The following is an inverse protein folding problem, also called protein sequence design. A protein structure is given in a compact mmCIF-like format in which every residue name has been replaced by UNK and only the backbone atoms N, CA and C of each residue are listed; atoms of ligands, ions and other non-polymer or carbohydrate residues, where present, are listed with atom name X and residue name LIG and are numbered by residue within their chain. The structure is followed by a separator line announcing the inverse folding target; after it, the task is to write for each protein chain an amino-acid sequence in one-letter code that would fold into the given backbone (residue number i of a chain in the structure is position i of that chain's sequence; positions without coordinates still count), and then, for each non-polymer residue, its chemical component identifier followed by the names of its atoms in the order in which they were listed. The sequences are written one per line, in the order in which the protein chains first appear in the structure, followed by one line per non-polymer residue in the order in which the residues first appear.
data_IF_160264375706
#
_entry.id   IF_160264375706
#
_cell.length_a   1.000
_cell.length_b   1.000
_cell.length_c   1.000
_cell.angle_alpha   90.00
_cell.angle_beta   90.00
_cell.angle_gamma   90.00
#
_symmetry.space_group_name_H-M   'P 1'
#
loop_
_entity.id
_entity.type
_entity.pdbx_description
1 polymer ?
#
# COMPACT_ATOMS: atom_id res chain seq x y z
N UNK A 1 -22.36 -9.36 -25.16
CA UNK A 1 -24.07 -9.50 -24.87
C UNK A 1 -23.91 -8.57 -23.08
N UNK A 2 -24.42 -7.37 -22.90
CA UNK A 2 -23.89 -6.55 -21.83
C UNK A 2 -25.29 -7.55 -20.35
N UNK A 3 -24.82 -7.70 -19.32
CA UNK A 3 -25.15 -7.83 -18.15
C UNK A 3 -25.77 -6.90 -17.84
N UNK A 4 -27.08 -6.37 -17.78
CA UNK A 4 -28.21 -5.15 -17.49
C UNK A 4 -28.20 -6.30 -15.33
N UNK A 5 -27.46 -5.72 -14.59
CA UNK A 5 -27.47 -5.75 -13.51
C UNK A 5 -28.21 -4.94 -13.19
N UNK A 6 -29.72 -5.18 -13.47
CA UNK A 6 -30.58 -4.37 -12.34
C UNK A 6 -30.61 -4.25 -11.05
N UNK A 7 -30.08 -3.08 -10.86
CA UNK A 7 -30.21 -2.52 -8.87
C UNK A 7 -32.00 -2.72 -8.75
N UNK A 8 -31.96 -3.69 -7.83
CA UNK A 8 -33.07 -3.56 -7.07
C UNK A 8 -32.85 -2.82 -6.58
N UNK A 9 -33.44 -1.53 -6.49
CA UNK A 9 -33.35 -0.04 -5.41
C UNK A 9 -34.37 -0.45 -4.28
N UNK A 10 -33.92 -1.00 -3.48
CA UNK A 10 -34.95 -1.32 -2.39
C UNK A 10 -35.96 -0.28 -1.93
N UNK A 11 -36.40 0.51 -2.10
CA UNK A 11 -37.42 1.39 -2.11
C UNK A 11 -37.87 1.82 -0.58
N UNK A 12 -36.79 2.22 0.27
CA UNK A 12 -36.81 2.61 1.60
C UNK A 12 -38.50 3.37 1.66
N UNK A 13 -38.73 3.28 2.46
CA UNK A 13 -39.97 4.16 2.11
C UNK A 13 -39.57 5.28 2.91
N UNK A 14 -40.40 6.38 2.53
CA UNK A 14 -39.84 7.56 2.76
C UNK A 14 -40.35 8.15 4.40
N UNK A 15 -39.56 8.34 5.36
CA UNK A 15 -39.58 9.01 6.32
C UNK A 15 -39.49 10.11 6.79
N UNK A 16 -40.73 10.82 7.60
CA UNK A 16 -40.83 12.20 8.18
C UNK A 16 -39.93 11.65 9.75
N UNK A 17 -38.62 12.51 10.08
CA UNK A 17 -37.83 12.71 11.03
C UNK A 17 -37.95 14.19 11.66
N UNK A 18 -38.15 13.76 13.30
CA UNK A 18 -38.07 15.03 13.71
C UNK A 18 -37.11 14.85 14.75
N UNK A 19 -35.78 16.18 15.02
CA UNK A 19 -35.76 16.06 16.29
C UNK A 19 -35.54 15.37 17.39
N UNK A 20 -34.73 14.81 18.28
CA UNK A 20 -35.20 14.70 19.85
C UNK A 20 -34.77 15.41 20.72
N UNK A 21 -35.27 15.92 21.53
CA UNK A 21 -34.58 16.49 22.97
C UNK A 21 -34.63 15.91 24.13
N UNK A 22 -34.00 15.55 25.21
CA UNK A 22 -34.07 14.99 26.13
C UNK A 22 -33.97 15.65 27.39
N UNK A 23 -34.76 15.90 28.37
CA UNK A 23 -35.27 16.73 29.18
C UNK A 23 -34.20 16.02 30.53
N UNK A 24 -33.15 15.86 30.62
CA UNK A 24 -32.53 15.17 31.79
C UNK A 24 -32.62 16.27 32.97
N UNK A 25 -33.19 16.62 33.85
CA UNK A 25 -32.63 17.37 35.07
C UNK A 25 -31.65 17.21 35.53
N UNK A 26 -30.29 18.05 35.96
CA UNK A 26 -29.23 18.30 35.85
C UNK A 26 -29.13 18.69 37.30
N UNK A 27 -29.76 19.07 38.40
CA UNK A 27 -29.77 19.19 39.36
C UNK A 27 -29.94 18.35 40.66
N UNK A 28 -28.10 18.22 40.78
CA UNK A 28 -27.29 17.52 41.76
C UNK A 28 -26.56 16.66 41.18
N UNK A 29 -26.37 16.63 40.93
CA UNK A 29 -24.93 16.30 39.73
C UNK A 29 -23.69 16.80 40.30
N UNK A 30 -22.73 15.83 40.45
CA UNK A 30 -20.89 16.24 40.68
C UNK A 30 -20.76 17.32 39.33
N UNK A 31 -19.82 17.87 39.29
CA UNK A 31 -19.70 18.17 38.02
C UNK A 31 -19.12 17.50 36.92
N UNK A 32 -18.06 16.84 36.94
CA UNK A 32 -17.78 15.86 36.26
C UNK A 32 -19.15 14.91 35.23
N UNK A 33 -19.62 14.13 36.53
CA UNK A 33 -21.45 13.32 35.96
C UNK A 33 -21.94 14.42 35.31
N UNK A 34 -22.64 15.94 35.33
CA UNK A 34 -22.53 16.94 34.53
C UNK A 34 -22.04 17.25 33.07
N UNK A 35 -20.77 16.98 32.98
CA UNK A 35 -20.21 17.16 32.13
C UNK A 35 -20.26 15.92 30.82
N UNK A 36 -20.11 14.69 31.08
CA UNK A 36 -20.57 13.25 30.68
C UNK A 36 -21.90 12.70 30.35
N UNK A 37 -22.96 13.73 31.30
CA UNK A 37 -24.49 13.87 30.55
C UNK A 37 -25.02 14.45 29.14
N UNK A 38 -24.23 15.39 29.54
CA UNK A 38 -24.14 16.59 28.45
C UNK A 38 -23.72 16.36 27.24
N UNK A 39 -22.37 16.12 27.18
CA UNK A 39 -21.95 14.79 26.21
C UNK A 39 -22.94 14.07 25.42
N UNK A 40 -22.86 13.11 25.72
CA UNK A 40 -23.70 12.23 25.65
C UNK A 40 -25.37 12.56 25.17
N UNK A 41 -25.76 13.40 25.92
CA UNK A 41 -26.79 14.39 25.37
C UNK A 41 -26.88 15.03 24.03
N UNK A 42 -25.61 15.73 23.70
CA UNK A 42 -25.54 16.37 22.35
C UNK A 42 -25.16 15.16 21.61
N UNK A 43 -24.64 14.44 21.83
CA UNK A 43 -24.17 13.09 20.84
C UNK A 43 -25.49 12.44 20.56
N UNK A 44 -26.21 12.37 21.45
CA UNK A 44 -27.78 11.18 21.30
C UNK A 44 -28.65 12.26 20.38
N UNK A 45 -29.00 13.58 20.62
CA UNK A 45 -29.61 14.20 20.17
C UNK A 45 -29.02 14.99 18.37
N UNK A 46 -27.57 14.36 18.10
CA UNK A 46 -27.39 14.45 16.88
C UNK A 46 -27.45 13.21 16.01
N UNK A 47 -27.56 11.90 16.27
CA UNK A 47 -27.61 10.38 15.86
C UNK A 47 -28.70 10.19 15.83
N UNK A 48 -29.46 10.53 17.08
CA UNK A 48 -30.97 9.51 17.07
C UNK A 48 -31.88 10.98 16.79
N UNK A 49 -33.10 10.01 15.88
CA UNK A 49 -34.26 10.40 15.38
C UNK A 49 -35.12 10.06 15.49
N UNK A 50 -36.23 10.77 16.14
CA UNK A 50 -37.25 10.63 16.16
C UNK A 50 -38.63 10.27 14.78
N UNK A 51 -38.64 8.84 14.29
CA UNK A 51 -39.88 8.94 13.10
C UNK A 51 -41.41 8.89 13.82
N UNK A 52 -41.95 10.21 12.94
CA UNK A 52 -43.23 10.86 13.23
C UNK A 52 -44.04 10.16 12.64
N UNK A 53 -43.59 9.44 11.26
CA UNK A 53 -45.04 8.72 10.47
C UNK A 53 -44.32 7.68 9.82
N UNK A 54 -44.71 6.30 10.58
CA UNK A 54 -44.02 5.06 9.69
C UNK A 54 -44.71 4.69 8.72
N UNK A 55 -44.80 4.78 7.49
CA UNK A 55 -45.82 4.74 6.77
C UNK A 55 -45.79 3.22 6.36
N UNK A 56 -46.71 2.45 6.92
CA UNK A 56 -46.72 1.12 6.86
C UNK A 56 -47.66 0.86 5.55
N UNK A 57 -47.42 0.59 4.26
CA UNK A 57 -48.18 0.10 3.60
C UNK A 57 -47.87 -1.42 3.60
N UNK A 58 -49.12 -1.15 4.33
CA UNK A 58 -49.82 -2.90 4.37
C UNK A 58 -50.40 -3.22 3.16
N UNK A 59 -50.20 -4.98 2.79
CA UNK A 59 -50.68 -5.44 1.73
C UNK A 59 -52.74 -5.23 1.74
N UNK A 60 -53.12 -4.71 0.47
CA UNK A 60 -54.41 -4.75 0.21
C UNK A 60 -54.96 -5.51 1.02
N UNK A 61 -56.18 -5.70 2.01
CA UNK A 61 -57.08 -6.43 2.78
C UNK A 61 -57.29 -7.47 1.32
N UNK A 62 -57.64 -8.52 2.26
CA UNK A 62 -58.14 -9.84 1.24
C UNK A 62 -59.87 -9.57 1.12
N UNK A 63 -60.39 -8.79 1.59
CA UNK A 63 -61.66 -8.50 1.49
C UNK A 63 -62.13 -7.63 0.46
N UNK A 64 -60.56 -6.48 0.09
CA UNK A 64 -60.83 -5.23 -0.85
C UNK A 64 -60.24 -5.93 -2.08
N UNK A 65 -59.82 -7.40 -2.49
CA UNK A 65 -59.29 -7.21 -3.84
C UNK A 65 -60.93 -8.13 -4.69
N UNK A 66 -61.81 -8.50 -4.16
CA UNK A 66 -62.48 -8.83 -5.25
C UNK A 66 -63.65 -7.71 -5.51
N UNK A 67 -63.02 -7.79 -6.95
CA UNK A 67 -63.58 -6.72 -7.93
C UNK A 67 -64.42 -7.32 -8.92
N UNK A 68 -64.76 -8.70 -9.29
CA UNK A 68 -65.35 -9.42 -10.09
C UNK A 68 -66.03 -10.48 -9.72
N UNK A 69 -66.17 -10.88 -8.37
CA UNK A 69 -67.11 -12.00 -8.26
C UNK A 69 -67.59 -11.85 -6.19
N UNK A 70 -68.43 -11.38 -6.44
CA UNK A 70 -68.90 -11.10 -4.31
C UNK A 70 -69.48 -12.46 -4.38
N UNK A 71 -68.15 -13.32 -3.97
CA UNK A 71 -68.38 -14.43 -2.67
C UNK A 71 -67.25 -14.36 -2.60
N UNK A 72 -67.26 -14.00 -1.20
CA UNK A 72 -66.15 -14.23 -0.20
C UNK A 72 -66.60 -15.67 0.86
N UNK A 73 -65.62 -16.75 -0.14
CA UNK A 73 -66.22 -18.04 1.24
C UNK A 73 -65.58 -17.97 2.02
N UNK A 74 -66.52 -17.94 3.45
CA UNK A 74 -66.44 -17.48 4.81
C UNK A 74 -64.92 -18.58 5.03
N UNK A 75 -64.89 -19.69 4.62
CA UNK A 75 -64.08 -20.54 5.01
C UNK A 75 -62.68 -20.40 4.60
N UNK A 76 -62.49 -19.24 3.83
CA UNK A 76 -61.46 -18.61 3.41
C UNK A 76 -60.58 -18.19 4.35
N UNK A 77 -61.39 -17.21 5.08
CA UNK A 77 -60.87 -16.18 6.17
C UNK A 77 -60.41 -16.68 7.38
N UNK A 78 -60.83 -18.11 7.82
CA UNK A 78 -60.31 -18.84 8.53
C UNK A 78 -58.62 -20.15 8.21
N UNK A 79 -58.43 -20.05 6.72
CA UNK A 79 -57.09 -20.30 6.40
C UNK A 79 -56.21 -19.61 7.42
N UNK A 80 -55.15 -20.26 8.12
CA UNK A 80 -54.54 -19.60 8.45
C UNK A 80 -53.36 -19.48 7.72
N UNK A 81 -52.65 -18.44 7.01
CA UNK A 81 -51.66 -18.23 5.89
C UNK A 81 -50.45 -19.36 6.10
N UNK A 82 -50.18 -20.41 5.74
CA UNK A 82 -49.12 -21.52 5.98
C UNK A 82 -48.04 -20.55 5.70
N UNK A 83 -47.48 -20.53 6.94
CA UNK A 83 -46.44 -19.01 7.27
C UNK A 83 -44.43 -20.05 6.55
N UNK A 84 -45.34 -21.55 6.51
CA UNK A 84 -44.70 -22.41 6.10
C UNK A 84 -44.12 -22.67 4.80
N UNK A 85 -43.78 -21.52 3.67
CA UNK A 85 -43.49 -21.07 2.62
C UNK A 85 -42.70 -21.85 1.69
N UNK A 86 -41.90 -22.73 2.38
CA UNK A 86 -41.15 -24.32 1.85
C UNK A 86 -42.22 -25.35 1.40
N UNK A 87 -43.17 -25.11 2.64
CA UNK A 87 -44.60 -26.47 1.80
C UNK A 87 -45.22 -26.10 0.81
N UNK A 88 -45.62 -24.69 1.09
CA UNK A 88 -46.55 -24.42 0.10
C UNK A 88 -45.73 -24.15 -1.51
N UNK A 89 -43.97 -24.74 -1.68
CA UNK A 89 -43.54 -24.42 -2.63
C UNK A 89 -43.18 -25.95 -3.42
N UNK A 90 -43.11 -26.71 -2.32
CA UNK A 90 -42.94 -28.14 -2.55
C UNK A 90 -44.21 -29.50 -2.26
N UNK A 91 -45.03 -28.56 -2.46
CA UNK A 91 -46.54 -30.02 -2.32
C UNK A 91 -47.70 -29.46 -3.20
N UNK A 92 -48.53 -29.87 -4.05
CA UNK A 92 -49.49 -29.57 -5.07
C UNK A 92 -50.75 -29.48 -3.81
N UNK A 93 -51.66 -28.70 -4.08
CA UNK A 93 -52.99 -28.60 -3.14
C UNK A 93 -53.63 -30.09 -2.83
N UNK A 94 -53.22 -31.31 -3.39
CA UNK A 94 -53.42 -32.28 -3.37
C UNK A 94 -52.67 -33.19 -1.83
N UNK A 95 -51.39 -32.41 -1.57
CA UNK A 95 -50.78 -33.01 -0.89
C UNK A 95 -49.93 -33.95 -1.28
N UNK A 96 -49.39 -33.76 -2.35
CA UNK A 96 -48.62 -34.61 -3.41
C UNK A 96 -46.96 -33.54 -3.30
N UNK A 97 -46.23 -34.51 -3.78
CA UNK A 97 -44.80 -33.55 -3.82
C UNK A 97 -44.81 -33.49 -5.38
N UNK A 98 -44.41 -31.62 -5.56
CA UNK A 98 -44.30 -31.20 -6.77
C UNK A 98 -43.48 -31.77 -7.44
N UNK A 99 -43.68 -32.31 -8.77
CA UNK A 99 -42.60 -32.90 -9.59
C UNK A 99 -41.76 -31.60 -10.37
N UNK A 100 -40.66 -31.62 -10.31
CA UNK A 100 -39.55 -30.57 -11.01
C UNK A 100 -39.51 -30.78 -12.46
N UNK A 101 -39.56 -29.37 -12.66
CA UNK A 101 -39.57 -29.23 -14.16
C UNK A 101 -38.25 -29.47 -14.84
N UNK A 102 -38.55 -29.33 -16.60
CA UNK A 102 -37.53 -29.70 -17.65
C UNK A 102 -36.67 -29.12 -16.67
N UNK A 103 -36.33 -27.62 -17.08
CA UNK A 103 -35.43 -26.89 -16.65
C UNK A 103 -34.99 -27.18 -15.48
N UNK A 104 -35.40 -27.02 -14.33
CA UNK A 104 -34.95 -27.43 -12.83
C UNK A 104 -34.31 -29.01 -13.08
N UNK A 105 -34.36 -29.78 -14.06
CA UNK A 105 -33.93 -30.72 -13.99
C UNK A 105 -32.94 -31.21 -14.71
N UNK A 106 -32.64 -29.89 -15.78
CA UNK A 106 -31.22 -29.72 -16.26
C UNK A 106 -30.46 -29.00 -15.50
N UNK A 107 -31.05 -27.76 -14.67
CA UNK A 107 -30.08 -27.38 -13.79
C UNK A 107 -29.33 -28.04 -12.47
N UNK A 108 -30.42 -29.20 -12.25
CA UNK A 108 -30.20 -29.93 -11.29
C UNK A 108 -28.51 -31.07 -11.74
N UNK A 109 -28.91 -31.39 -13.15
CA UNK A 109 -27.94 -32.11 -13.88
C UNK A 109 -26.54 -31.38 -13.73
N UNK A 110 -26.64 -30.21 -14.00
CA UNK A 110 -25.09 -29.26 -14.61
C UNK A 110 -25.37 -28.67 -12.96
N UNK A 111 -25.51 -28.28 -12.28
CA UNK A 111 -25.01 -27.62 -11.27
C UNK A 111 -25.41 -28.78 -9.57
N UNK A 112 -26.73 -29.83 -9.67
CA UNK A 112 -27.09 -29.53 -8.45
C UNK A 112 -27.69 -29.10 -7.52
N UNK A 113 -28.20 -28.01 -8.11
CA UNK A 113 -29.16 -26.98 -7.40
C UNK A 113 -29.98 -26.92 -8.89
N UNK A 114 -31.32 -26.28 -8.34
CA UNK A 114 -32.40 -25.28 -9.03
C UNK A 114 -33.10 -24.32 -8.32
N UNK A 115 -34.06 -23.58 -9.15
CA UNK A 115 -34.35 -22.48 -8.18
C UNK A 115 -35.77 -22.31 -8.46
N UNK A 116 -36.13 -21.92 -7.36
CA UNK A 116 -37.75 -21.81 -7.45
C UNK A 116 -38.55 -20.89 -7.04
N UNK A 117 -39.89 -20.33 -7.69
CA UNK A 117 -39.64 -19.11 -7.56
C UNK A 117 -40.98 -18.71 -6.04
N UNK A 118 -40.52 -17.84 -5.53
CA UNK A 118 -41.42 -17.75 -3.88
C UNK A 118 -42.78 -17.02 -4.11
N UNK A 119 -44.39 -18.27 -3.49
CA UNK A 119 -45.35 -17.77 -3.92
C UNK A 119 -45.38 -16.24 -3.16
N UNK A 120 -44.63 -16.15 -1.55
CA UNK A 120 -45.10 -15.25 -1.06
C UNK A 120 -44.50 -13.39 -1.45
N UNK A 121 -43.15 -13.93 -1.71
CA UNK A 121 -42.49 -12.80 -2.03
C UNK A 121 -41.92 -12.15 -3.64
N UNK A 122 -43.16 -11.82 -4.45
CA UNK A 122 -42.68 -11.86 -5.89
C UNK A 122 -41.62 -11.02 -6.17
N UNK A 123 -40.46 -11.92 -7.29
CA UNK A 123 -39.31 -11.32 -7.04
C UNK A 123 -38.37 -12.04 -6.36
N UNK A 124 -38.43 -12.51 -5.62
CA UNK A 124 -37.82 -14.06 -4.71
C UNK A 124 -37.84 -15.30 -5.12
N UNK A 125 -36.33 -16.27 -4.93
CA UNK A 125 -36.22 -17.18 -5.56
C UNK A 125 -35.80 -17.91 -4.28
N UNK A 126 -36.21 -19.18 -4.47
CA UNK A 126 -35.46 -20.46 -3.49
C UNK A 126 -34.44 -21.21 -4.37
N UNK A 127 -33.22 -21.46 -3.33
CA UNK A 127 -32.32 -22.10 -4.43
C UNK A 127 -32.05 -23.19 -3.27
N UNK A 128 -32.95 -24.39 -4.14
CA UNK A 128 -33.06 -26.38 -3.44
C UNK A 128 -31.69 -26.86 -4.22
N UNK A 129 -30.45 -27.17 -3.08
CA UNK A 129 -29.40 -27.67 -3.65
C UNK A 129 -29.38 -29.30 -2.91
N UNK A 130 -29.74 -30.32 -3.92
CA UNK A 130 -29.49 -31.75 -3.53
C UNK A 130 -28.15 -32.33 -2.73
N UNK A 131 -28.47 -33.26 -1.97
CA UNK A 131 -27.49 -34.50 -1.10
C UNK A 131 -26.52 -34.23 -2.53
N UNK A 132 -24.73 -34.16 -1.97
CA UNK A 132 -23.96 -34.56 -2.61
C UNK A 132 -23.87 -36.48 -2.84
N UNK A 133 -24.57 -36.70 -1.78
CA UNK A 133 -24.89 -38.35 -2.20
C UNK A 133 -25.46 -38.67 -3.41
N UNK A 134 -26.68 -37.99 -3.83
CA UNK A 134 -27.41 -37.89 -4.55
C UNK A 134 -27.12 -37.66 -6.09
N UNK A 135 -27.17 -36.09 -5.94
CA UNK A 135 -26.16 -35.38 -7.55
C UNK A 135 -26.04 -34.28 -6.97
N UNK A 136 -24.51 -34.55 -7.25
CA UNK A 136 -23.51 -32.70 -7.19
C UNK A 136 -23.37 -32.02 -8.87
N UNK A 137 -23.82 -32.59 -9.46
CA UNK A 137 -24.32 -31.83 -11.23
C UNK A 137 -22.90 -32.08 -11.74
N UNK A 138 -22.39 -31.48 -13.11
CA UNK A 138 -21.68 -32.58 -13.93
C UNK A 138 -20.79 -30.92 -13.45
N UNK A 139 -21.03 -29.74 -13.43
CA UNK A 139 -20.22 -29.07 -13.15
C UNK A 139 -19.34 -28.38 -12.00
N UNK A 140 -19.89 -29.01 -11.12
CA UNK A 140 -19.45 -29.12 -9.73
C UNK A 140 -18.67 -30.26 -9.94
N UNK A 141 -18.94 -31.14 -9.75
CA UNK A 141 -17.64 -32.29 -10.24
C UNK A 141 -16.73 -32.70 -10.37
N UNK A 142 -16.82 -31.79 -11.83
CA UNK A 142 -15.75 -31.30 -12.87
C UNK A 142 -14.76 -30.03 -11.83
N UNK A 143 -15.41 -29.22 -11.28
CA UNK A 143 -14.61 -28.49 -10.11
C UNK A 143 -14.24 -29.01 -9.14
N UNK A 144 -14.74 -30.17 -8.52
CA UNK A 144 -14.39 -30.91 -7.69
C UNK A 144 -12.75 -31.63 -8.12
N UNK A 145 -12.82 -31.96 -9.00
CA UNK A 145 -12.44 -33.35 -9.75
C UNK A 145 -10.79 -32.27 -9.87
N UNK A 146 -10.78 -31.16 -11.01
CA UNK A 146 -9.92 -30.33 -11.14
C UNK A 146 -8.86 -29.46 -9.70
N UNK A 147 -10.24 -29.13 -8.29
CA UNK A 147 -9.48 -28.82 -7.62
C UNK A 147 -8.91 -30.13 -6.70
N UNK A 148 -9.00 -31.32 -6.67
CA UNK A 148 -8.21 -32.24 -5.70
C UNK A 148 -6.97 -32.75 -7.13
N UNK A 149 -7.12 -32.61 -8.39
CA UNK A 149 -5.99 -33.02 -9.23
C UNK A 149 -5.08 -31.80 -9.02
N UNK A 150 -5.63 -30.58 -8.82
CA UNK A 150 -4.15 -29.41 -7.98
C UNK A 150 -3.79 -29.78 -6.97
N UNK A 151 -4.36 -30.48 -6.06
CA UNK A 151 -3.66 -30.52 -4.77
C UNK A 151 -3.03 -31.72 -5.13
N UNK A 152 -3.08 -32.42 -5.48
CA UNK A 152 -2.09 -33.98 -6.10
C UNK A 152 -0.83 -33.74 -6.85
N UNK A 153 -1.38 -32.53 -7.57
CA UNK A 153 0.29 -32.12 -8.19
C UNK A 153 1.02 -31.03 -7.64
N UNK A 154 0.39 -30.28 -6.50
CA UNK A 154 0.82 -29.81 -5.64
C UNK A 154 1.77 -30.60 -4.58
N UNK A 155 1.38 -31.76 -4.55
CA UNK A 155 2.36 -32.84 -3.62
C UNK A 155 3.03 -33.14 -4.31
N UNK A 156 3.16 -33.26 -5.19
CA UNK A 156 4.18 -33.51 -6.96
C UNK A 156 5.14 -32.55 -6.65
N UNK A 157 4.55 -31.52 -7.38
CA UNK A 157 5.75 -30.41 -7.80
C UNK A 157 6.24 -29.45 -6.98
N UNK A 158 5.62 -29.50 -5.51
CA UNK A 158 5.67 -28.14 -4.41
C UNK A 158 6.15 -29.08 -3.21
N UNK A 159 5.42 -29.98 -2.92
CA UNK A 159 5.41 -30.39 -1.64
C UNK A 159 7.03 -31.13 -1.76
N UNK A 160 7.32 -31.99 -2.35
CA UNK A 160 8.15 -32.74 -3.12
C UNK A 160 9.64 -32.47 -3.07
N UNK A 161 9.43 -31.47 -3.97
CA UNK A 161 10.31 -30.66 -4.57
C UNK A 161 11.33 -29.91 -3.08
N UNK A 162 9.99 -29.37 -1.86
CA UNK A 162 10.06 -28.26 -0.93
C UNK A 162 11.54 -29.38 0.05
N UNK A 163 11.01 -30.36 0.08
CA UNK A 163 11.71 -31.24 0.97
C UNK A 163 12.84 -31.96 0.93
N UNK A 164 13.21 -31.70 -0.63
CA UNK A 164 14.70 -31.73 -1.04
C UNK A 164 15.38 -30.82 -1.61
N UNK A 165 15.01 -28.88 -1.56
CA UNK A 165 15.94 -28.43 -2.34
C UNK A 165 15.30 -26.91 -1.41
N UNK A 166 14.49 -27.31 -0.21
CA UNK A 166 14.08 -25.66 0.17
C UNK A 166 15.29 -25.30 0.73
N UNK A 167 15.41 -24.13 1.58
CA UNK A 167 16.52 -23.92 2.57
C UNK A 167 16.18 -24.23 3.93
N UNK A 168 14.53 -24.39 4.22
CA UNK A 168 13.98 -25.08 5.22
C UNK A 168 13.72 -26.25 5.50
N UNK A 169 13.70 -27.20 6.57
CA UNK A 169 13.47 -28.97 6.38
C UNK A 169 13.09 -29.38 5.52
N UNK A 170 14.52 -29.21 4.38
CA UNK A 170 14.68 -30.16 3.10
C UNK A 170 16.32 -30.87 3.71
N UNK A 171 16.48 -32.19 2.88
CA UNK A 171 17.45 -33.08 2.87
C UNK A 171 18.73 -32.11 2.43
N UNK A 172 18.47 -31.31 1.45
CA UNK A 172 19.74 -30.30 0.99
C UNK A 172 19.92 -29.29 1.95
N UNK A 173 19.08 -28.61 3.03
CA UNK A 173 19.32 -27.93 3.78
C UNK A 173 20.15 -28.51 5.04
N UNK A 174 20.13 -29.90 5.22
CA UNK A 174 20.29 -31.02 6.80
C UNK A 174 21.85 -31.47 6.13
N UNK A 175 21.90 -31.08 5.14
CA UNK A 175 23.20 -31.67 4.32
C UNK A 175 24.18 -30.36 5.15
N UNK A 176 24.00 -29.43 4.33
CA UNK A 176 24.53 -28.57 4.22
C UNK A 176 24.52 -27.67 5.81
N UNK A 177 23.72 -27.58 6.95
CA UNK A 177 23.75 -27.49 7.93
C UNK A 177 24.87 -28.41 8.71
N UNK A 178 25.08 -29.74 8.60
CA UNK A 178 26.04 -30.93 9.00
C UNK A 178 27.25 -30.55 8.13
N UNK A 179 27.51 -30.18 6.96
CA UNK A 179 28.88 -29.43 6.57
C UNK A 179 29.02 -28.48 7.30
N UNK A 180 28.38 -27.45 7.45
CA UNK A 180 28.62 -26.46 8.41
C UNK A 180 29.36 -26.87 9.54
N UNK A 181 28.36 -27.61 10.28
CA UNK A 181 28.50 -27.89 11.35
C UNK A 181 29.88 -29.50 12.15
N UNK A 182 29.54 -29.70 10.61
CA UNK A 182 31.13 -30.48 10.41
C UNK A 182 32.59 -29.36 10.73
N UNK A 183 32.24 -28.69 9.68
CA UNK A 183 33.50 -27.72 9.76
C UNK A 183 33.99 -26.77 10.70
N UNK A 184 32.50 -26.30 11.60
CA UNK A 184 32.84 -25.79 12.58
C UNK A 184 33.52 -26.71 13.88
N UNK A 185 33.21 -27.74 13.51
CA UNK A 185 33.74 -28.96 14.72
C UNK A 185 35.23 -29.08 14.42
N UNK A 186 35.29 -29.32 13.05
CA UNK A 186 36.91 -29.34 12.44
C UNK A 186 37.60 -28.16 13.14
N UNK A 187 36.93 -27.08 13.01
CA UNK A 187 37.37 -25.55 13.72
C UNK A 187 37.65 -25.39 14.96
N UNK A 188 37.00 -25.85 16.13
CA UNK A 188 36.74 -25.65 17.39
C UNK A 188 38.14 -26.72 17.56
N UNK A 189 38.35 -27.87 16.86
CA UNK A 189 39.45 -29.24 17.08
C UNK A 189 40.71 -28.60 16.63
N UNK A 190 41.08 -28.00 15.42
CA UNK A 190 42.35 -27.34 14.98
C UNK A 190 42.12 -25.60 15.39
N UNK A 191 41.16 -24.96 15.92
CA UNK A 191 41.46 -23.74 16.31
C UNK A 191 41.44 -22.64 15.22
N UNK A 192 41.02 -23.19 14.14
CA UNK A 192 40.95 -22.18 12.68
C UNK A 192 39.48 -21.08 12.98
N UNK A 193 39.56 -19.87 13.14
CA UNK A 193 38.47 -19.17 12.78
C UNK A 193 38.01 -19.15 11.74
N UNK A 194 36.75 -19.89 11.16
CA UNK A 194 36.19 -19.99 10.21
C UNK A 194 35.23 -18.26 10.28
N UNK A 195 36.01 -17.07 10.71
CA UNK A 195 34.89 -15.70 11.00
C UNK A 195 34.69 -15.00 9.95
N UNK A 196 35.79 -15.20 8.83
CA UNK A 196 35.38 -14.05 7.79
C UNK A 196 35.12 -14.11 6.21
N UNK A 197 34.22 -15.08 6.22
CA UNK A 197 33.19 -14.68 4.98
C UNK A 197 32.15 -14.15 4.58
N UNK A 198 31.52 -13.62 5.87
CA UNK A 198 29.91 -13.65 5.48
C UNK A 198 30.12 -11.39 5.51
N UNK A 199 31.16 -11.09 5.81
CA UNK A 199 31.13 -9.84 5.95
C UNK A 199 32.49 -8.94 4.65
N UNK A 200 32.95 -10.01 3.77
CA UNK A 200 33.92 -9.80 2.74
C UNK A 200 33.11 -8.30 1.84
N UNK A 201 32.44 -8.70 1.14
CA UNK A 201 31.14 -7.39 0.32
C UNK A 201 31.30 -6.12 1.49
N UNK A 202 30.89 -6.27 2.17
CA UNK A 202 31.20 -5.11 3.17
C UNK A 202 32.21 -4.56 3.87
N UNK A 203 33.48 -4.92 3.55
CA UNK A 203 34.69 -4.94 4.24
C UNK A 203 34.92 -4.06 2.54
N UNK A 204 34.93 -4.69 1.55
CA UNK A 204 35.17 -4.69 -0.22
C UNK A 204 34.76 -2.55 -0.14
N UNK A 205 33.61 -3.39 0.58
CA UNK A 205 32.55 -1.38 0.33
C UNK A 205 32.99 -0.47 1.30
N UNK A 206 33.60 -0.98 2.10
CA UNK A 206 33.77 -0.15 3.13
C UNK A 206 35.82 0.29 2.51
N UNK A 207 36.44 -0.42 2.09
CA UNK A 207 37.62 -0.07 1.47
C UNK A 207 37.76 1.05 0.30
N UNK A 208 36.45 0.65 -0.40
CA UNK A 208 36.13 1.20 -1.61
C UNK A 208 35.86 3.00 -1.14
N UNK A 209 34.89 3.16 -0.20
CA UNK A 209 34.52 4.17 0.38
C UNK A 209 35.47 5.09 1.15
N UNK A 210 36.77 4.26 1.23
CA UNK A 210 38.15 5.01 1.88
C UNK A 210 38.84 5.60 0.73
N UNK A 211 39.03 4.57 -0.40
CA UNK A 211 39.68 4.79 -1.34
C UNK A 211 38.85 6.22 -2.29
N UNK A 212 37.39 6.19 -1.98
CA UNK A 212 37.20 7.25 -2.84
C UNK A 212 37.73 8.95 -1.91
N UNK A 213 36.99 9.04 -0.64
CA UNK A 213 37.69 9.67 0.33
C UNK A 213 38.76 10.49 0.27
N UNK A 214 39.90 9.39 -0.28
CA UNK A 214 41.42 10.05 0.25
C UNK A 214 41.34 10.36 -1.35
N UNK A 215 41.06 10.06 -2.34
CA UNK A 215 41.28 10.86 -4.12
C UNK A 215 40.28 12.14 -4.03
N UNK A 216 39.74 12.81 -3.01
CA UNK A 216 39.96 13.86 -2.85
C UNK A 216 40.41 15.00 -2.23
N UNK A 217 40.65 15.88 -3.61
CA UNK A 217 41.56 16.80 -2.74
C UNK A 217 40.84 18.25 -2.90
N UNK A 218 40.90 19.05 -1.66
CA UNK A 218 40.26 19.96 -1.55
C UNK A 218 40.30 21.24 -2.77
N UNK A 219 39.50 21.84 -3.00
CA UNK A 219 39.51 23.09 -3.95
C UNK A 219 41.07 24.25 -3.47
N UNK A 220 41.54 24.55 -4.61
CA UNK A 220 42.49 25.59 -4.78
C UNK A 220 41.86 26.60 -3.78
N UNK A 221 40.93 27.20 -3.69
CA UNK A 221 40.66 28.31 -2.24
C UNK A 221 40.63 27.57 -1.54
N UNK A 222 40.41 26.40 -0.90
CA UNK A 222 40.37 26.15 0.46
C UNK A 222 41.68 25.53 1.18
N UNK A 223 42.41 25.04 0.13
CA UNK A 223 43.81 24.24 0.49
C UNK A 223 44.40 24.74 1.30
N UNK A 224 44.55 25.79 1.51
CA UNK A 224 45.70 26.74 3.00
C UNK A 224 44.78 26.24 4.31
N UNK A 225 43.50 26.26 4.11
CA UNK A 225 42.60 26.19 5.10
C UNK A 225 42.57 24.51 5.79
N UNK A 226 42.55 23.90 4.72
CA UNK A 226 42.39 21.83 4.69
C UNK A 226 43.90 21.78 5.34
N UNK A 227 45.14 22.23 4.78
CA UNK A 227 46.30 22.57 5.07
C UNK A 227 46.89 22.61 6.44
N UNK A 228 46.15 24.07 7.03
CA UNK A 228 45.98 24.20 8.20
C UNK A 228 45.45 23.43 9.02
N UNK A 229 44.15 23.08 9.26
CA UNK A 229 43.54 22.11 9.34
C UNK A 229 44.11 20.30 9.50
N UNK A 230 44.80 20.22 8.71
CA UNK A 230 45.56 18.70 8.78
C UNK A 230 46.72 19.04 9.71
N UNK A 231 47.55 20.35 9.95
CA UNK A 231 48.43 20.56 10.79
C UNK A 231 48.07 20.79 12.25
N UNK A 232 46.99 20.93 12.50
CA UNK A 232 46.13 20.64 13.91
C UNK A 232 45.61 19.16 14.11
N UNK A 233 45.24 18.51 13.41
CA UNK A 233 44.89 16.99 13.97
C UNK A 233 45.81 16.33 14.75
N UNK A 234 46.98 16.10 14.50
CA UNK A 234 47.80 15.80 15.33
C UNK A 234 47.84 15.85 16.65
N UNK A 235 48.03 17.43 17.06
CA UNK A 235 48.36 18.49 18.13
C UNK A 235 46.81 18.16 18.65
N UNK A 236 45.65 18.45 17.96
CA UNK A 236 44.49 17.91 18.68
C UNK A 236 44.17 16.32 18.95
N UNK A 237 44.98 15.28 18.26
CA UNK A 237 44.84 13.72 18.78
C UNK A 237 45.51 13.32 20.40
N UNK A 238 46.60 14.26 20.03
CA UNK A 238 47.48 14.46 21.28
C UNK A 238 46.83 15.14 22.54
N UNK A 239 46.22 16.13 22.12
CA UNK A 239 45.65 16.46 23.43
C UNK A 239 44.35 16.35 23.83
N UNK A 240 43.53 15.19 22.63
CA UNK A 240 42.40 14.58 22.73
C UNK A 240 42.50 12.94 23.79
N UNK A 241 44.13 12.64 23.68
CA UNK A 241 44.79 11.30 24.05
C UNK A 241 45.06 11.93 25.58
N UNK A 242 45.38 12.85 25.60
CA UNK A 242 45.78 13.57 27.07
C UNK A 242 44.24 13.83 27.51
N UNK A 243 43.43 14.25 26.78
CA UNK A 243 42.12 14.66 27.84
C UNK A 243 41.44 13.43 28.31
N UNK A 244 41.12 12.39 27.18
CA UNK A 244 40.70 10.96 27.93
C UNK A 244 41.46 10.64 29.07
N UNK A 245 42.95 10.75 29.58
CA UNK A 245 43.46 10.20 30.28
C UNK A 245 43.00 11.09 31.58
N UNK A 246 43.16 12.47 31.21
CA UNK A 246 42.69 13.44 32.59
C UNK A 246 41.57 13.72 33.26
N UNK A 247 40.51 13.44 32.05
CA UNK A 247 38.78 13.40 32.53
C UNK A 247 38.15 13.04 33.95
N UNK A 248 38.84 12.18 34.26
CA UNK A 248 38.61 11.29 35.90
C UNK A 248 38.85 12.95 36.91
N UNK A 249 39.06 14.47 36.49
CA UNK A 249 39.32 15.07 37.55
C UNK A 249 38.70 16.60 36.64
N UNK A 250 37.88 16.66 38.03
CA UNK A 250 37.32 18.18 37.59
C UNK A 250 37.73 19.54 37.29
N UNK A 251 36.47 19.86 36.46
CA UNK A 251 36.37 21.51 35.96
C UNK A 251 37.11 21.96 34.58
N UNK A 252 36.31 22.21 33.82
CA UNK A 252 36.78 23.17 32.55
C UNK A 252 37.75 23.49 31.96
N UNK A 253 37.89 22.92 30.92
CA UNK A 253 38.40 23.18 29.57
C UNK A 253 37.26 23.15 28.66
N UNK A 254 36.95 23.75 27.74
CA UNK A 254 36.16 23.71 26.68
C UNK A 254 37.10 23.28 25.35
N UNK A 255 37.00 22.31 24.94
CA UNK A 255 37.74 21.81 23.89
C UNK A 255 37.87 22.69 22.59
N UNK A 256 39.19 22.56 22.28
CA UNK A 256 39.87 23.95 21.69
C UNK A 256 38.46 23.96 20.41
N UNK A 257 38.16 25.14 19.99
CA UNK A 257 37.61 25.37 18.46
C UNK A 257 37.73 24.76 17.71
N UNK A 258 37.52 23.64 16.93
CA UNK A 258 38.18 23.34 15.78
C UNK A 258 37.84 24.33 14.28
N UNK A 259 39.12 24.24 13.96
CA UNK A 259 39.08 25.35 12.75
C UNK A 259 37.94 24.71 11.68
N UNK A 260 37.15 25.35 11.43
CA UNK A 260 35.92 24.75 10.24
C UNK A 260 36.94 23.71 8.62
N UNK A 261 36.06 22.72 8.89
CA UNK A 261 36.62 21.91 7.90
C UNK A 261 36.33 22.16 6.28
N UNK A 262 37.09 22.41 5.56
CA UNK A 262 37.13 22.64 4.28
C UNK A 262 35.68 21.44 3.95
N UNK A 263 34.53 22.38 3.16
CA UNK A 263 33.58 21.76 2.46
C UNK A 263 33.32 21.43 1.08
N UNK A 264 34.89 22.16 0.33
CA UNK A 264 34.55 21.84 -1.01
C UNK A 264 35.72 21.14 -1.63
N UNK A 265 35.69 19.66 -2.16
CA UNK A 265 36.23 19.04 -2.90
C UNK A 265 36.33 18.64 -3.95
N UNK A 266 37.41 19.18 -4.67
CA UNK A 266 37.38 18.34 -6.31
C UNK A 266 38.19 17.03 -6.80
N UNK A 267 36.90 15.86 -7.35
CA UNK A 267 37.43 14.89 -7.74
C UNK A 267 38.60 14.64 -8.65
N UNK A 268 39.47 13.23 -8.81
CA UNK A 268 40.47 13.44 -9.61
C UNK A 268 39.92 13.71 -11.50
N UNK A 269 38.73 13.96 -11.53
CA UNK A 269 37.96 14.15 -12.87
C UNK A 269 37.66 15.26 -12.82
N UNK A 270 37.99 16.63 -11.76
CA UNK A 270 37.54 18.01 -11.97
C UNK A 270 36.04 18.04 -11.82
N UNK A 271 35.45 16.75 -10.97
CA UNK A 271 34.25 17.51 -10.18
C UNK A 271 34.20 17.98 -9.39
N UNK A 272 33.47 19.02 -8.75
CA UNK A 272 33.58 19.87 -7.71
C UNK A 272 32.18 19.67 -6.88
N UNK A 273 32.62 18.78 -5.57
CA UNK A 273 31.83 18.05 -4.49
C UNK A 273 31.77 19.31 -3.48
N UNK A 274 30.63 19.39 -3.20
CA UNK A 274 29.90 20.17 -1.83
C UNK A 274 29.14 19.40 -1.12
N UNK A 275 30.12 18.83 -0.07
CA UNK A 275 30.13 18.52 1.39
C UNK A 275 29.51 19.44 2.78
N UNK A 276 28.56 20.70 2.27
CA UNK A 276 28.16 21.70 3.31
C UNK A 276 27.16 21.06 3.82
N UNK A 277 26.17 20.68 2.87
CA UNK A 277 25.06 19.63 3.23
C UNK A 277 24.98 18.61 4.19
N UNK A 278 26.18 18.06 4.67
CA UNK A 278 26.22 17.34 5.73
C UNK A 278 26.66 17.68 6.36
N UNK A 279 26.80 18.34 7.22
CA UNK A 279 27.15 19.45 8.02
C UNK A 279 25.88 19.60 9.39
N UNK A 280 25.93 18.82 9.95
CA UNK A 280 24.86 19.24 10.96
C UNK A 280 24.17 20.24 12.00
N UNK A 281 25.31 20.84 12.17
CA UNK A 281 24.77 22.01 12.64
C UNK A 281 24.20 23.58 11.61
N UNK A 282 24.75 22.80 10.60
CA UNK A 282 23.94 23.81 9.23
C UNK A 282 23.05 23.25 8.98
N UNK A 283 22.75 21.75 8.49
CA UNK A 283 20.96 21.14 8.56
C UNK A 283 20.17 21.40 9.70
N UNK A 284 20.02 21.90 10.90
CA UNK A 284 19.65 22.17 11.92
C UNK A 284 18.90 23.98 11.89
N UNK A 285 19.70 24.70 11.79
CA UNK A 285 19.73 25.84 10.90
C UNK A 285 18.75 26.01 9.53
N UNK A 286 19.36 25.44 8.61
CA UNK A 286 18.49 25.01 7.49
C UNK A 286 17.52 24.88 7.54
N UNK A 287 17.32 23.95 8.25
CA UNK A 287 15.39 23.36 8.55
C UNK A 287 14.79 24.06 8.88
N UNK A 288 15.24 25.10 9.90
CA UNK A 288 14.35 25.84 11.01
C UNK A 288 13.93 27.00 9.73
N UNK A 289 15.11 27.26 9.17
CA UNK A 289 14.54 28.64 7.92
C UNK A 289 13.73 28.22 6.72
N UNK A 290 14.03 27.08 5.97
CA UNK A 290 13.20 26.33 5.45
C UNK A 290 11.29 26.18 6.03
N UNK A 291 11.44 25.65 7.08
CA UNK A 291 10.18 25.68 7.68
C UNK A 291 9.21 26.76 8.05
N UNK A 292 10.11 28.06 8.07
CA UNK A 292 9.56 29.41 8.49
C UNK A 292 9.17 29.63 6.89
N UNK A 293 10.43 29.69 5.90
CA UNK A 293 10.35 30.11 4.27
C UNK A 293 8.68 29.83 3.84
N UNK A 294 8.65 28.09 4.41
CA UNK A 294 7.41 27.60 3.44
C UNK A 294 6.49 28.35 4.15
N UNK A 295 6.35 28.14 5.45
CA UNK A 295 4.86 28.25 6.15
C UNK A 295 4.51 30.11 5.84
N UNK A 296 5.72 30.98 5.76
CA UNK A 296 5.06 32.43 5.16
C UNK A 296 5.03 32.28 3.62
N UNK A 297 5.25 31.85 2.85
CA UNK A 297 5.30 31.97 1.52
C UNK A 297 4.30 30.87 0.67
N UNK A 298 3.68 29.90 1.11
CA UNK A 298 2.68 29.02 0.84
C UNK A 298 1.19 29.32 1.02
N UNK A 299 0.59 29.65 0.80
CA UNK A 299 -0.72 30.24 1.06
C UNK A 299 -1.82 28.95 1.43
N UNK A 300 -2.05 28.63 2.98
CA UNK A 300 -2.97 27.74 3.00
C UNK A 300 -3.42 27.16 2.20
N UNK A 301 -4.47 27.83 1.37
CA UNK A 301 -5.37 27.54 0.57
C UNK A 301 -4.98 26.95 -1.17
N UNK A 302 -3.96 27.00 -1.39
CA UNK A 302 -3.41 27.09 -2.69
C UNK A 302 -3.53 25.83 -2.84
N UNK A 303 -3.38 24.72 -2.01
CA UNK A 303 -3.61 23.12 -2.58
C UNK A 303 -4.67 22.72 -3.23
N UNK A 304 -5.93 23.34 -2.21
CA UNK A 304 -7.33 22.81 -2.32
C UNK A 304 -7.65 23.92 -3.62
N UNK A 305 -6.92 25.13 -4.07
CA UNK A 305 -7.71 25.99 -4.98
C UNK A 305 -6.80 25.09 -6.67
N UNK A 306 -5.36 24.86 -6.53
CA UNK A 306 -4.72 24.32 -7.74
C UNK A 306 -5.27 22.99 -7.94
N UNK A 307 -5.98 22.02 -7.20
CA UNK A 307 -6.43 21.00 -7.06
C UNK A 307 -7.78 20.59 -7.56
N UNK A 308 -8.83 21.98 -7.16
CA UNK A 308 -10.40 22.24 -7.63
C UNK A 308 -9.79 23.00 -9.55
N UNK A 309 -8.50 23.69 -10.06
CA UNK A 309 -8.36 23.70 -11.23
C UNK A 309 -8.23 22.56 -11.55
N UNK A 310 -6.86 21.92 -11.38
CA UNK A 310 -6.39 21.04 -12.34
C UNK A 310 -7.45 19.67 -12.35
N UNK A 311 -8.69 19.34 -11.17
CA UNK A 311 -9.65 18.32 -11.41
C UNK A 311 -10.56 18.61 -12.63
N UNK A 312 -10.84 20.13 -12.65
CA UNK A 312 -11.96 20.68 -13.40
C UNK A 312 -11.34 20.96 -15.29
N UNK A 313 -9.62 21.23 -15.20
CA UNK A 313 -8.86 20.91 -16.52
C UNK A 313 -8.98 19.39 -16.81
N UNK A 314 -8.56 18.63 -16.44
CA UNK A 314 -8.64 17.22 -16.49
C UNK A 314 -9.87 16.13 -16.58
N UNK A 315 -11.15 17.03 -15.97
CA UNK A 315 -12.43 16.59 -16.21
C UNK A 315 -12.84 16.97 -17.76
N UNK A 316 -12.48 18.09 -18.80
CA UNK A 316 -12.70 18.40 -20.09
C UNK A 316 -11.79 17.18 -20.62
N UNK A 317 -10.20 16.79 -20.37
CA UNK A 317 -9.97 15.97 -21.11
C UNK A 317 -10.59 13.93 -20.40
N UNK A 318 -11.03 13.95 -19.78
CA UNK A 318 -11.79 12.91 -19.85
C UNK A 318 -13.00 12.63 -20.17
N UNK A 319 -13.95 14.12 -20.86
CA UNK A 319 -14.82 13.55 -22.18
C UNK A 319 -14.07 13.23 -23.34
N UNK A 320 -13.12 13.89 -23.43
CA UNK A 320 -12.33 14.02 -25.20
C UNK A 320 -11.54 12.68 -25.01
N UNK A 321 -11.22 12.38 -24.21
CA UNK A 321 -10.04 10.94 -24.34
C UNK A 321 -10.49 9.55 -23.62
N UNK A 322 -11.39 9.52 -22.97
CA UNK A 322 -12.71 8.44 -22.16
C UNK A 322 -11.69 7.69 -21.18
N UNK A 323 -11.11 8.59 -20.53
CA UNK A 323 -10.22 7.57 -19.16
C UNK A 323 -10.86 7.47 -18.14
N UNK A 324 -10.19 6.93 -17.29
CA UNK A 324 -10.93 5.81 -16.41
C UNK A 324 -10.41 7.47 -15.09
N UNK A 325 -11.73 7.27 -14.26
CA UNK A 325 -11.60 8.37 -12.83
C UNK A 325 -10.52 8.10 -12.12
N UNK A 326 -9.56 6.89 -12.23
CA UNK A 326 -8.66 6.58 -11.13
C UNK A 326 -7.49 7.01 -12.16
N UNK A 327 -7.28 6.82 -13.43
CA UNK A 327 -6.30 7.72 -14.40
C UNK A 327 -6.15 9.27 -14.29
N UNK A 328 -7.46 9.58 -14.36
CA UNK A 328 -7.72 10.98 -13.98
C UNK A 328 -6.72 11.47 -12.60
N UNK A 329 -7.38 10.73 -11.75
CA UNK A 329 -7.13 10.77 -10.22
C UNK A 329 -5.43 11.37 -9.88
N UNK A 330 -4.70 10.09 -10.93
CA UNK A 330 -3.30 10.17 -10.36
C UNK A 330 -2.06 11.38 -11.24
N UNK A 331 -3.05 11.37 -12.54
CA UNK A 331 -2.57 12.78 -13.73
C UNK A 331 -2.57 14.29 -12.17
N UNK A 332 -4.04 14.12 -12.19
CA UNK A 332 -4.12 15.28 -11.25
C UNK A 332 -2.99 15.55 -9.60
N UNK A 333 -2.55 14.14 -9.26
CA UNK A 333 -1.89 14.32 -8.05
C UNK A 333 -0.24 14.46 -8.62
N UNK A 334 0.11 13.95 -9.61
CA UNK A 334 1.33 13.93 -9.77
C UNK A 334 1.41 15.26 -11.23
N UNK A 335 0.86 16.24 -11.70
CA UNK A 335 0.83 17.65 -11.95
C UNK A 335 0.68 18.24 -11.06
N UNK A 336 0.30 18.07 -9.07
CA UNK A 336 0.16 18.92 -8.04
C UNK A 336 1.31 18.86 -7.71
N UNK A 337 2.01 17.45 -7.79
CA UNK A 337 3.30 17.42 -6.84
C UNK A 337 4.29 17.73 -7.63
N UNK A 338 4.36 17.90 -9.00
CA UNK A 338 5.35 18.98 -9.80
C UNK A 338 5.31 20.64 -9.29
N UNK A 339 3.94 20.86 -9.26
CA UNK A 339 3.95 22.14 -9.38
C UNK A 339 4.21 22.70 -7.81
N UNK A 340 4.13 21.88 -6.76
CA UNK A 340 4.35 22.19 -5.39
C UNK A 340 5.87 22.38 -5.97
N UNK A 341 6.60 20.99 -5.98
CA UNK A 341 7.77 20.72 -5.76
C UNK A 341 8.73 21.98 -6.75
N UNK A 342 8.66 22.50 -8.02
CA UNK A 342 9.11 23.42 -8.26
C UNK A 342 8.95 24.95 -8.01
N UNK A 343 7.31 25.37 -6.85
CA UNK A 343 7.14 26.44 -6.55
C UNK A 343 8.09 26.51 -4.88
N UNK A 344 8.37 25.07 -4.52
CA UNK A 344 9.24 24.99 -3.46
C UNK A 344 10.83 25.15 -3.47
N UNK A 345 11.34 25.11 -4.70
CA UNK A 345 12.82 25.09 -5.68
C UNK A 345 12.60 26.69 -5.73
N UNK A 346 11.76 27.32 -6.30
CA UNK A 346 11.63 28.71 -6.42
C UNK A 346 11.85 29.84 -5.65
N UNK A 347 11.04 29.62 -4.03
CA UNK A 347 10.82 29.69 -2.96
C UNK A 347 12.50 29.85 -2.12
N UNK A 348 13.24 28.53 -2.50
CA UNK A 348 14.22 28.24 -2.20
C UNK A 348 15.62 28.91 -2.77
N UNK A 349 15.28 28.69 -3.89
CA UNK A 349 16.46 29.94 -4.87
C UNK A 349 16.58 31.30 -4.44
N UNK A 350 15.54 31.58 -4.27
CA UNK A 350 15.51 33.06 -4.24
C UNK A 350 15.59 34.05 -2.79
N UNK A 351 15.54 32.49 -1.88
CA UNK A 351 15.62 33.10 -0.19
C UNK A 351 17.32 33.83 0.21
N UNK A 352 17.27 34.79 0.56
CA UNK A 352 17.76 35.81 1.16
C UNK A 352 18.87 34.99 2.12
N UNK A 353 17.23 34.63 3.12
CA UNK A 353 17.99 34.29 4.38
C UNK A 353 18.60 33.05 4.61
N UNK A 354 18.75 32.37 3.34
CA UNK A 354 19.71 30.92 3.35
C UNK A 354 20.84 31.43 2.30
N UNK A 355 20.44 32.59 1.47
CA UNK A 355 21.91 33.35 1.03
C UNK A 355 23.14 33.86 2.40
N UNK A 356 22.37 34.63 3.18
CA UNK A 356 23.55 34.85 3.96
C UNK A 356 23.71 33.91 5.18
N UNK A 357 23.21 32.39 5.25
CA UNK A 357 23.96 31.77 5.79
C UNK A 357 25.09 31.30 5.05
N UNK A 358 25.23 31.09 3.76
CA UNK A 358 26.06 30.74 2.89
C UNK A 358 26.01 31.21 1.75
N UNK A 359 26.45 31.17 0.50
CA UNK A 359 26.63 31.72 -0.60
C UNK A 359 26.42 30.71 -1.32
N UNK A 360 25.47 30.61 -2.04
CA UNK A 360 24.94 29.54 -2.88
C UNK A 360 24.40 27.82 -2.48
N UNK A 361 24.22 28.39 -1.15
CA UNK A 361 23.61 27.64 -0.54
C UNK A 361 21.88 26.60 -1.06
N UNK A 362 21.16 27.40 -1.65
CA UNK A 362 19.65 27.76 -1.70
C UNK A 362 20.40 26.63 -3.37
N UNK A 363 20.80 26.88 -4.37
CA UNK A 363 21.11 26.19 -5.42
C UNK A 363 21.67 24.80 -5.26
N UNK A 364 22.32 24.59 -4.32
CA UNK A 364 23.17 23.02 -3.94
C UNK A 364 22.08 22.22 -3.25
N UNK A 365 20.69 22.79 -2.06
CA UNK A 365 20.25 22.27 -2.05
C UNK A 365 18.41 21.75 -2.82
N UNK A 366 18.02 22.97 -3.67
CA UNK A 366 17.37 22.26 -4.34
C UNK A 366 18.24 21.34 -5.88
N UNK A 367 19.14 21.69 -6.18
CA UNK A 367 19.48 20.89 -7.04
C UNK A 367 19.77 18.81 -6.33
N UNK A 368 20.54 19.16 -5.11
CA UNK A 368 20.03 17.67 -4.03
C UNK A 368 18.65 17.26 -3.91
N UNK A 369 17.95 17.84 -3.50
CA UNK A 369 16.76 17.71 -3.40
C UNK A 369 16.02 17.12 -5.05
N UNK A 370 16.50 17.41 -5.95
CA UNK A 370 16.10 17.58 -7.37
C UNK A 370 16.70 15.97 -7.75
N UNK A 371 17.63 15.54 -7.95
CA UNK A 371 18.44 14.50 -8.25
C UNK A 371 17.65 13.91 -6.97
N UNK A 372 17.41 13.61 -5.65
CA UNK A 372 16.82 12.57 -4.66
C UNK A 372 15.47 12.11 -5.52
N UNK A 373 14.89 13.41 -5.79
CA UNK A 373 13.24 13.42 -6.60
C UNK A 373 13.64 12.55 -7.94
N UNK A 374 14.49 12.87 -8.61
CA UNK A 374 14.54 12.17 -10.18
C UNK A 374 14.85 10.42 -9.77
N UNK A 375 15.66 10.23 -8.40
CA UNK A 375 16.06 8.68 -8.39
C UNK A 375 15.19 8.34 -8.08
N UNK A 376 14.01 8.59 -6.83
CA UNK A 376 12.96 8.27 -6.27
C UNK A 376 11.99 8.03 -7.50
N UNK A 377 11.67 8.89 -8.77
CA UNK A 377 10.49 8.70 -9.98
C UNK A 377 11.12 7.78 -10.60
N UNK A 378 12.69 7.29 -10.91
CA UNK A 378 12.88 6.48 -12.14
C UNK A 378 12.58 4.93 -10.93
N UNK A 379 12.98 5.06 -9.47
CA UNK A 379 12.24 3.85 -9.00
C UNK A 379 11.30 3.13 -8.92
N UNK A 380 10.53 4.51 -8.81
CA UNK A 380 8.77 4.14 -9.10
C UNK A 380 8.21 3.87 -10.42
N UNK A 381 9.15 4.04 -11.48
CA UNK A 381 8.93 3.58 -12.63
C UNK A 381 9.29 2.38 -13.05
N UNK A 382 10.74 1.97 -12.76
CA UNK A 382 10.78 0.96 -13.02
C UNK A 382 9.90 -0.36 -12.13
N UNK A 383 9.75 -0.07 -10.52
CA UNK A 383 8.81 -0.83 -9.44
C UNK A 383 7.67 -0.77 -10.87
N UNK A 384 7.29 0.23 -10.98
CA UNK A 384 5.32 -0.22 -11.99
C UNK A 384 5.77 -0.79 -13.21
N UNK A 385 6.82 -0.76 -13.88
CA UNK A 385 6.93 -1.56 -14.76
C UNK A 385 7.42 -3.15 -14.42
N UNK A 386 8.02 -3.63 -13.92
CA UNK A 386 8.42 -5.33 -13.02
C UNK A 386 7.16 -5.47 -13.19
N UNK A 387 6.11 -4.52 -11.90
CA UNK A 387 4.55 -5.06 -12.09
C UNK A 387 3.59 -5.34 -13.00
N UNK A 388 3.82 -4.47 -14.27
CA UNK A 388 3.04 -4.65 -15.13
C UNK A 388 3.93 -5.98 -16.19
N UNK A 389 5.01 -6.28 -15.68
CA UNK A 389 5.73 -7.32 -16.63
C UNK A 389 5.27 -8.47 -15.69
N UNK A 390 5.20 -8.49 -14.35
CA UNK A 390 4.58 -9.70 -13.56
C UNK A 390 3.25 -10.12 -14.07
N UNK A 391 2.34 -9.17 -14.02
CA UNK A 391 1.07 -9.08 -14.34
C UNK A 391 0.76 -9.75 -15.65
N UNK A 392 1.65 -9.46 -16.92
CA UNK A 392 1.83 -10.19 -18.25
C UNK A 392 1.69 -11.44 -18.01
N UNK A 393 3.05 -11.97 -17.26
CA UNK A 393 3.51 -13.04 -17.22
C UNK A 393 2.73 -14.43 -16.30
N UNK A 394 1.90 -13.29 -15.28
CA UNK A 394 0.78 -14.08 -14.71
C UNK A 394 -0.47 -14.58 -15.42
N UNK A 395 -0.87 -13.73 -16.36
CA UNK A 395 -1.32 -13.98 -17.56
C UNK A 395 -1.34 -14.62 -18.37
N UNK A 396 0.00 -14.92 -18.59
CA UNK A 396 0.74 -15.61 -19.73
C UNK A 396 0.53 -17.09 -19.24
N UNK A 397 1.00 -17.32 -18.13
CA UNK A 397 1.12 -19.10 -17.02
C UNK A 397 -0.37 -19.05 -16.96
N UNK A 398 -1.39 -18.17 -16.54
CA UNK A 398 -3.01 -18.82 -16.54
C UNK A 398 -3.26 -19.26 -17.58
N UNK A 399 -3.02 -19.01 -18.76
CA UNK A 399 -3.73 -19.48 -19.97
C UNK A 399 -2.64 -20.55 -20.73
N UNK A 400 -1.28 -20.91 -20.64
CA UNK A 400 -1.19 -21.82 -20.96
C UNK A 400 -0.91 -22.81 -19.85
N UNK A 401 -1.48 -22.70 -18.51
CA UNK A 401 -1.09 -24.10 -17.83
C UNK A 401 -2.49 -23.82 -16.92
N UNK A 402 -4.02 -23.97 -17.14
CA UNK A 402 -5.19 -23.98 -16.61
C UNK A 402 -5.05 -24.65 -15.37
N UNK A 403 -4.43 -26.00 -15.10
CA UNK A 403 -4.59 -26.80 -13.94
C UNK A 403 -3.35 -25.96 -12.96
N UNK A 404 -2.14 -26.14 -13.56
CA UNK A 404 -1.10 -25.43 -12.76
C UNK A 404 -1.63 -24.02 -11.79
N UNK A 405 -2.06 -23.30 -12.80
CA UNK A 405 -2.23 -22.17 -12.28
C UNK A 405 -3.58 -21.99 -11.05
N UNK A 406 -4.05 -22.95 -10.66
CA UNK A 406 -4.91 -22.97 -9.53
C UNK A 406 -3.49 -23.16 -8.44
N UNK A 407 -2.91 -23.44 -8.25
CA UNK A 407 -2.03 -23.77 -7.39
C UNK A 407 -1.05 -22.37 -7.06
N UNK A 408 -1.98 -21.68 -6.11
CA UNK A 408 -1.18 -20.38 -5.74
C UNK A 408 0.49 -20.32 -5.65
N UNK A 409 0.71 -20.96 -5.07
CA UNK A 409 2.29 -21.41 -4.10
C UNK A 409 3.06 -21.68 -5.63
N UNK A 410 2.51 -22.21 -6.62
CA UNK A 410 3.21 -22.64 -7.79
C UNK A 410 3.78 -21.25 -8.97
N UNK A 411 2.50 -20.64 -8.86
CA UNK A 411 2.27 -18.92 -9.62
C UNK A 411 3.19 -18.26 -8.85
N UNK A 412 3.22 -18.91 -7.70
CA UNK A 412 4.11 -17.18 -7.03
C UNK A 412 5.83 -17.37 -6.99
N UNK A 413 6.09 -18.97 -7.21
CA UNK A 413 7.33 -19.39 -7.24
C UNK A 413 7.78 -18.82 -8.92
N UNK A 414 7.09 -19.02 -10.07
CA UNK A 414 7.26 -18.56 -10.92
C UNK A 414 7.37 -17.02 -11.37
N UNK A 415 6.62 -16.28 -10.86
CA UNK A 415 7.06 -15.25 -10.60
C UNK A 415 7.90 -14.11 -9.67
N UNK A 416 8.28 -15.13 -8.49
CA UNK A 416 9.39 -14.97 -8.02
C UNK A 416 10.65 -15.00 -8.61
N UNK A 417 10.73 -16.23 -9.44
CA UNK A 417 11.59 -16.45 -10.39
C UNK A 417 12.01 -15.34 -11.79
N UNK A 418 10.74 -15.49 -12.17
CA UNK A 418 11.19 -13.93 -13.26
C UNK A 418 10.89 -12.85 -12.56
N UNK A 419 10.64 -12.39 -11.06
CA UNK A 419 11.65 -11.00 -10.50
C UNK A 419 12.67 -11.13 -10.85
N UNK A 420 13.62 -12.40 -10.16
CA UNK A 420 14.72 -12.35 -9.77
C UNK A 420 15.40 -11.86 -10.99
N UNK A 421 15.64 -13.07 -12.51
CA UNK A 421 15.74 -12.59 -13.45
C UNK A 421 15.48 -11.04 -14.00
N UNK A 422 14.52 -10.41 -13.92
CA UNK A 422 14.53 -8.95 -14.34
C UNK A 422 15.10 -8.10 -13.12
N UNK A 423 15.19 -8.27 -12.27
CA UNK A 423 16.35 -7.36 -11.39
C UNK A 423 17.55 -7.94 -11.68
N UNK A 424 17.97 -8.78 -12.44
CA UNK A 424 19.60 -9.14 -12.41
C UNK A 424 19.84 -8.42 -14.03
N UNK A 425 18.49 -8.42 -15.00
CA UNK A 425 18.86 -7.87 -16.40
C UNK A 425 19.04 -6.14 -16.52
N UNK A 426 17.97 -5.77 -15.39
CA UNK A 426 17.85 -4.05 -14.99
C UNK A 426 18.83 -3.97 -13.85
N UNK A 427 19.58 -4.68 -13.25
CA UNK A 427 20.56 -4.05 -11.93
C UNK A 427 20.96 -2.84 -12.20
N UNK A 428 21.30 -2.43 -13.24
CA UNK A 428 22.33 -1.01 -13.57
C UNK A 428 21.02 0.37 -13.81
N UNK A 429 20.13 -0.11 -14.29
CA UNK A 429 19.35 0.75 -15.34
C UNK A 429 18.83 2.16 -14.19
N UNK A 430 18.53 1.60 -12.98
CA UNK A 430 18.30 2.37 -12.11
C UNK A 430 19.42 3.46 -12.18
N UNK A 431 20.42 3.20 -11.64
CA UNK A 431 21.60 4.18 -11.84
C UNK A 431 21.97 4.94 -13.12
N UNK A 432 21.98 4.25 -14.34
CA UNK A 432 22.35 4.24 -15.88
C UNK A 432 20.79 5.49 -15.89
N UNK A 433 19.64 5.67 -15.86
CA UNK A 433 18.73 6.80 -16.10
C UNK A 433 18.53 7.53 -15.05
N UNK A 434 19.03 7.19 -13.86
CA UNK A 434 18.89 8.47 -12.99
C UNK A 434 20.12 9.50 -13.45
N UNK A 435 21.24 8.97 -14.03
CA UNK A 435 22.89 9.24 -14.37
C UNK A 435 22.01 10.18 -15.71
N UNK A 436 21.75 9.72 -16.47
CA UNK A 436 21.65 10.77 -17.39
C UNK A 436 20.13 11.49 -17.34
N UNK A 437 19.05 11.47 -16.68
CA UNK A 437 17.94 12.62 -16.29
C UNK A 437 18.59 13.58 -15.50
N UNK A 438 19.67 13.37 -14.65
CA UNK A 438 20.36 13.98 -13.93
C UNK A 438 21.40 15.03 -14.63
N UNK A 439 21.88 14.84 -15.76
CA UNK A 439 22.89 15.11 -16.57
C UNK A 439 21.57 16.25 -17.19
N UNK A 440 20.53 15.24 -18.06
CA UNK A 440 19.60 16.37 -18.72
C UNK A 440 19.32 17.68 -17.92
N UNK A 441 18.92 17.62 -16.70
CA UNK A 441 18.99 18.28 -15.59
C UNK A 441 19.84 19.40 -15.02
N UNK A 442 20.60 19.77 -15.90
CA UNK A 442 21.80 20.56 -15.50
C UNK A 442 22.91 20.58 -14.45
N UNK A 443 22.34 19.14 -13.47
CA UNK A 443 22.97 19.11 -12.13
C UNK A 443 24.42 18.04 -12.44
N UNK A 444 25.34 18.96 -12.22
CA UNK A 444 26.74 18.48 -12.51
C UNK A 444 27.65 17.72 -11.18
N UNK A 445 26.84 17.32 -10.71
CA UNK A 445 27.18 16.82 -8.94
C UNK A 445 26.79 15.37 -9.08
N UNK A 446 25.54 14.89 -9.82
CA UNK A 446 25.10 13.73 -9.98
C UNK A 446 25.24 12.60 -10.58
#
# INVERSE_FOLDING_TARGET
MANSTEHVSIHMPKYETTPIHFNTPTSGASIDVADIQNYIREKAEKNLEQCKTFEISLPPSITGITSKSNKIEFESLFQTPTLNELEAVSTNPDGSSLKLNEEQLQTVKQTGEFEVNSVHFPGQHHRWRLSKLLQSGIQTANDVFYKELSWALYMLIIYARDRVTSNCFSFNATLRSWKQGFVSLIDALIGLPAVYSDDIDSQIENERKKFLVIELSPNESEKEMHDAFCAQIPILLEMMIEYNKYTLRENQKRPPRMLPYSHHFVTPNNIDIDLRLHNNDLQTKLTSIVNTLLSRNIPKNWFNTTKRRLINQYKHEQIELSLSKEEVAKRVQTQLNIEYVERVFEIIENSNEIEELSPGLGRLLVSHARSILTMKSIVQNLTDDLDKHLKTIREKLIREHPIKSKIHRWIERKLFEERINYIHQHEWDAHQLSIDQCKTLGNQQA
#
